data_IF_569987511210
#
_entry.id   IF_569987511210
#
_cell.length_a   1.000
_cell.length_b   1.000
_cell.length_c   1.000
_cell.angle_alpha   90.00
_cell.angle_beta   90.00
_cell.angle_gamma   90.00
#
_symmetry.space_group_name_H-M   'P 1'
#
loop_
_entity.id
_entity.type
_entity.pdbx_description
1 polymer ?
#
# COMPACT_ATOMS: atom_id res chain seq x y z
N UNK A 1 13.31 27.23 -4.53
CA UNK A 1 11.91 26.38 -4.91
C UNK A 1 13.36 25.50 -5.31
N UNK A 2 12.74 24.35 -5.27
CA UNK A 2 13.03 23.33 -6.00
C UNK A 2 11.97 23.21 -7.43
N UNK A 3 12.53 22.54 -8.66
CA UNK A 3 12.07 22.49 -9.54
C UNK A 3 10.40 21.66 -9.53
N UNK A 4 10.75 20.56 -8.57
CA UNK A 4 9.52 20.04 -7.71
C UNK A 4 8.52 20.97 -7.43
N UNK A 5 8.66 21.78 -6.16
CA UNK A 5 7.85 22.75 -5.54
C UNK A 5 7.33 23.58 -6.51
N UNK A 6 8.21 23.98 -7.26
CA UNK A 6 7.14 25.64 -8.22
C UNK A 6 6.66 24.68 -9.25
N UNK A 7 6.37 23.12 -9.72
CA UNK A 7 5.40 22.81 -10.72
C UNK A 7 4.21 22.10 -9.68
N UNK A 8 4.23 22.11 -8.48
CA UNK A 8 3.53 21.89 -7.78
C UNK A 8 2.50 23.41 -7.17
N UNK A 9 3.38 24.20 -7.21
CA UNK A 9 2.70 24.96 -7.13
C UNK A 9 1.37 25.57 -8.21
N UNK A 10 2.36 25.43 -9.31
CA UNK A 10 1.82 25.76 -10.97
C UNK A 10 0.64 25.22 -10.94
N UNK A 11 0.63 23.85 -10.49
CA UNK A 11 -0.67 22.67 -10.26
C UNK A 11 -1.74 23.32 -9.62
N UNK A 12 -1.46 23.66 -8.93
CA UNK A 12 -2.18 24.38 -7.99
C UNK A 12 -2.92 25.53 -8.26
N UNK A 13 -2.49 26.38 -8.81
CA UNK A 13 -2.83 27.62 -9.35
C UNK A 13 -3.48 27.20 -10.98
N UNK A 14 -3.17 26.47 -11.57
CA UNK A 14 -3.88 25.89 -12.70
C UNK A 14 -5.63 25.27 -12.68
N UNK A 15 -5.43 24.27 -11.01
CA UNK A 15 -6.56 23.96 -10.77
C UNK A 15 -7.86 24.69 -10.02
N UNK A 16 -7.07 25.32 -9.62
CA UNK A 16 -7.92 26.56 -8.26
C UNK A 16 -6.96 27.89 -8.44
N UNK A 17 -7.51 28.68 -9.94
CA UNK A 17 -6.92 29.99 -10.02
C UNK A 17 -7.00 31.32 -9.04
N UNK A 18 -7.86 30.89 -7.91
CA UNK A 18 -7.84 31.79 -7.01
C UNK A 18 -7.07 31.97 -6.04
N UNK A 19 -6.24 30.54 -6.09
CA UNK A 19 -5.12 30.65 -5.37
C UNK A 19 -3.72 31.31 -5.51
N UNK A 20 -3.43 31.50 -6.71
CA UNK A 20 -2.80 32.51 -7.43
C UNK A 20 -2.48 33.81 -6.61
N UNK A 21 -3.25 34.26 -6.21
CA UNK A 21 -3.53 35.72 -5.46
C UNK A 21 -3.19 35.43 -3.97
N UNK A 22 -3.31 33.97 -3.43
CA UNK A 22 -3.61 34.19 -1.88
C UNK A 22 -2.22 34.36 -1.68
N UNK A 23 -2.18 34.62 -0.09
CA UNK A 23 -1.31 34.76 0.33
C UNK A 23 -0.32 33.31 1.39
N UNK A 24 0.46 32.87 0.87
CA UNK A 24 1.14 31.85 1.66
C UNK A 24 1.52 31.89 2.86
N UNK A 25 0.63 31.30 3.70
CA UNK A 25 1.07 31.67 5.63
C UNK A 25 2.02 31.17 5.87
N UNK A 26 2.26 28.97 5.68
CA UNK A 26 3.04 28.65 5.62
C UNK A 26 3.27 27.57 4.47
N UNK A 27 4.20 26.58 4.41
CA UNK A 27 4.55 25.86 3.13
C UNK A 27 5.79 25.02 3.80
N UNK A 28 5.68 23.76 3.72
CA UNK A 28 6.52 22.36 4.20
C UNK A 28 6.51 21.53 2.44
N UNK A 29 7.77 21.54 1.96
CA UNK A 29 7.61 20.21 0.90
C UNK A 29 8.42 19.16 1.53
N UNK A 30 7.26 18.10 1.49
CA UNK A 30 7.85 16.65 2.06
C UNK A 30 8.21 15.62 1.11
N UNK A 31 9.53 15.58 0.81
CA UNK A 31 10.37 14.28 0.14
C UNK A 31 10.98 13.37 0.56
N UNK A 32 10.08 11.89 0.65
CA UNK A 32 10.58 10.86 1.39
C UNK A 32 10.53 9.58 0.44
N UNK A 33 11.16 8.66 0.79
CA UNK A 33 11.69 7.89 -0.38
C UNK A 33 11.03 6.53 0.75
N UNK A 34 9.91 6.59 1.41
CA UNK A 34 9.20 5.75 2.37
C UNK A 34 7.73 5.16 1.80
N UNK A 35 7.66 5.75 0.50
CA UNK A 35 6.25 5.30 0.18
C UNK A 35 6.23 4.59 -0.58
N UNK A 36 4.75 3.35 -0.55
CA UNK A 36 4.75 2.28 -1.20
C UNK A 36 4.78 2.34 -2.66
N UNK A 37 5.64 1.24 -2.65
CA UNK A 37 6.34 1.16 -4.32
C UNK A 37 5.13 0.76 -5.11
N UNK A 38 4.33 1.95 -5.84
CA UNK A 38 3.41 1.71 -7.10
C UNK A 38 4.70 0.84 -8.35
N UNK A 39 4.36 0.17 -8.49
CA UNK A 39 5.34 -0.78 -9.90
C UNK A 39 4.72 -0.70 -10.78
N UNK A 40 4.53 -0.48 -11.83
CA UNK A 40 3.34 -0.64 -13.77
C UNK A 40 3.67 -2.56 -13.81
N UNK A 41 4.73 -3.61 -12.84
CA UNK A 41 4.97 -4.51 -13.08
C UNK A 41 3.31 -5.41 -12.66
N UNK A 42 3.15 -6.48 -13.53
CA UNK A 42 1.82 -7.24 -13.14
C UNK A 42 1.75 -7.78 -11.88
N UNK A 43 0.74 -7.41 -11.34
CA UNK A 43 0.32 -8.10 -9.39
C UNK A 43 0.73 -9.15 -9.61
N UNK A 44 1.21 -10.50 -10.61
CA UNK A 44 1.58 -11.58 -10.57
C UNK A 44 2.28 -11.81 -9.98
N UNK A 45 3.96 -10.98 -10.51
CA UNK A 45 4.67 -10.98 -10.00
C UNK A 45 5.39 -10.59 -8.62
N UNK A 46 4.59 -10.14 -8.25
CA UNK A 46 4.80 -9.56 -6.77
C UNK A 46 4.80 -10.98 -5.87
N UNK A 47 5.62 -11.19 -4.65
CA UNK A 47 5.43 -12.42 -4.02
C UNK A 47 4.45 -12.44 -3.62
N UNK A 48 4.21 -13.84 -2.84
CA UNK A 48 3.17 -13.85 -1.99
C UNK A 48 3.59 -14.08 -0.71
N UNK A 49 2.68 -14.55 0.65
CA UNK A 49 2.81 -14.75 1.67
C UNK A 49 3.83 -15.98 1.47
N UNK A 50 3.78 -17.13 1.08
CA UNK A 50 4.07 -18.39 1.36
C UNK A 50 5.53 -18.06 0.17
N UNK A 51 6.60 -18.85 0.40
CA UNK A 51 7.73 -18.99 -0.09
C UNK A 51 8.32 -20.50 -0.67
N UNK A 52 8.83 -20.57 -1.56
CA UNK A 52 9.38 -21.97 -2.08
C UNK A 52 10.04 -22.53 -0.53
N UNK A 53 10.66 -21.68 0.02
CA UNK A 53 11.43 -22.32 1.87
C UNK A 53 9.88 -21.99 2.94
N UNK A 54 9.50 -23.62 3.25
CA UNK A 54 8.51 -22.82 4.22
C UNK A 54 8.58 -23.01 5.69
N UNK A 55 9.99 -22.41 6.18
CA UNK A 55 10.47 -21.60 7.46
C UNK A 55 10.73 -20.12 6.92
N UNK A 56 10.17 -19.89 5.83
CA UNK A 56 10.26 -18.07 5.63
C UNK A 56 8.87 -18.08 4.66
N UNK A 57 8.33 -16.76 5.44
CA UNK A 57 7.27 -16.38 5.03
C UNK A 57 7.16 -14.58 5.22
N UNK A 58 6.65 -13.86 3.99
CA UNK A 58 6.46 -12.42 3.88
C UNK A 58 5.54 -12.14 3.96
N UNK A 59 5.81 -10.67 5.03
CA UNK A 59 4.59 -9.70 5.00
C UNK A 59 5.10 -8.22 4.65
N UNK A 60 3.54 -7.57 4.49
CA UNK A 60 4.28 -6.19 4.08
C UNK A 60 2.99 -5.59 2.98
N UNK A 61 3.00 -4.43 2.71
CA UNK A 61 1.94 -3.63 1.49
C UNK A 61 2.57 -3.96 0.26
N UNK A 62 3.77 -4.35 0.30
CA UNK A 62 4.11 -4.64 -1.16
C UNK A 62 4.01 -6.02 -1.38
N UNK A 63 3.50 -7.18 -0.59
CA UNK A 63 3.32 -8.62 -0.85
C UNK A 63 1.77 -8.85 -1.28
N UNK A 64 1.78 -9.66 -2.28
CA UNK A 64 0.43 -9.88 -3.17
C UNK A 64 -0.20 -11.11 -2.03
N UNK A 65 -1.71 -10.19 -1.69
CA UNK A 65 -2.61 -10.58 -1.25
C UNK A 65 -3.78 -10.70 -2.00
N UNK A 66 -4.43 -11.65 -2.09
CA UNK A 66 -5.73 -12.15 -2.77
C UNK A 66 -7.17 -11.22 -2.07
N UNK A 67 -6.90 -10.53 -1.36
CA UNK A 67 -8.39 -9.47 -0.52
C UNK A 67 -7.86 -8.01 -0.95
N UNK A 68 -9.07 -7.48 -1.13
CA UNK A 68 -9.45 -6.56 -1.66
C UNK A 68 -8.58 -4.95 -0.34
N UNK A 69 -7.29 -5.46 0.26
CA UNK A 69 -6.98 -4.07 0.81
C UNK A 69 -5.66 -3.92 0.48
N UNK A 70 -5.19 -2.79 0.63
CA UNK A 70 -4.02 -1.34 0.41
C UNK A 70 -3.20 -1.01 1.54
N UNK A 71 -1.74 -0.47 1.51
CA UNK A 71 -1.43 -0.11 1.86
C UNK A 71 -1.22 -0.43 3.70
N UNK A 72 -1.46 0.29 4.95
CA UNK A 72 -1.74 -0.28 5.77
C UNK A 72 -2.45 -1.70 6.40
N UNK A 73 -3.69 -1.71 6.18
CA UNK A 73 -4.76 -2.94 5.81
C UNK A 73 -4.05 -4.30 4.97
N UNK A 74 -3.43 -3.84 4.15
CA UNK A 74 -2.69 -5.35 3.36
C UNK A 74 -1.70 -5.81 4.44
N UNK A 75 -0.09 -4.35 4.75
CA UNK A 75 0.57 -4.87 5.61
C UNK A 75 0.11 -5.79 6.84
N UNK A 76 -0.98 -5.08 7.69
CA UNK A 76 -1.26 -6.12 8.46
C UNK A 76 -2.16 -7.59 8.02
N UNK A 77 -2.88 -7.65 7.50
CA UNK A 77 -3.22 -8.94 6.39
C UNK A 77 -2.18 -9.60 6.51
N UNK A 78 -1.29 -9.27 5.53
CA UNK A 78 -0.09 -10.48 4.94
C UNK A 78 0.31 -10.76 6.62
N UNK A 79 0.73 -9.58 7.49
CA UNK A 79 1.05 -10.22 8.72
C UNK A 79 0.52 -11.31 9.13
N UNK A 80 -0.79 -11.46 9.69
CA UNK A 80 -1.69 -12.13 10.16
C UNK A 80 -1.53 -13.48 9.10
N UNK A 81 -1.65 -13.68 7.80
CA UNK A 81 -1.58 -14.93 6.68
C UNK A 81 -0.10 -15.15 6.88
N UNK A 82 0.77 -14.57 7.61
CA UNK A 82 2.16 -14.77 7.36
C UNK A 82 2.07 -15.95 8.84
N UNK A 83 1.47 -15.30 9.62
CA UNK A 83 1.53 -15.51 11.02
C UNK A 83 0.81 -17.37 11.02
N UNK A 84 -0.51 -17.06 10.57
CA UNK A 84 -1.48 -18.52 10.20
C UNK A 84 -0.34 -19.48 9.53
N UNK A 85 0.27 -19.49 8.32
CA UNK A 85 1.26 -19.83 7.75
C UNK A 85 1.87 -20.78 8.37
N UNK A 86 2.88 -20.28 8.99
CA UNK A 86 3.73 -20.68 9.92
C UNK A 86 2.88 -21.24 10.74
N UNK A 87 2.01 -20.97 11.85
CA UNK A 87 1.46 -21.94 12.93
C UNK A 87 0.24 -22.96 12.25
N UNK A 88 0.26 -23.07 10.87
CA UNK A 88 -0.16 -24.24 10.25
C UNK A 88 1.06 -25.51 9.96
N UNK A 89 1.95 -24.72 10.05
CA UNK A 89 3.14 -26.06 9.94
C UNK A 89 3.33 -27.01 11.42
N UNK A 90 2.26 -26.29 12.44
CA UNK A 90 2.69 -27.22 13.91
C UNK A 90 1.13 -27.57 14.11
N UNK A 91 0.47 -27.59 13.22
CA UNK A 91 -0.95 -27.89 13.20
C UNK A 91 -1.86 -27.02 14.50
N UNK A 92 -1.60 -25.80 14.54
CA UNK A 92 -2.02 -24.96 15.51
C UNK A 92 -3.26 -23.95 14.11
N UNK A 93 -3.92 -23.87 15.25
CA UNK A 93 -5.17 -22.90 14.39
C UNK A 93 -4.92 -21.80 14.59
N UNK A 94 -4.83 -21.10 13.00
CA UNK A 94 -4.49 -19.50 12.41
C UNK A 94 -5.77 -18.17 13.26
N UNK A 95 -5.23 -17.58 12.84
CA UNK A 95 -6.41 -16.24 13.13
C UNK A 95 -7.70 -16.52 11.66
N UNK A 96 -8.93 -16.16 11.92
CA UNK A 96 -9.53 -15.63 10.53
C UNK A 96 -9.43 -14.28 10.19
N UNK A 97 -9.03 -13.95 9.20
CA UNK A 97 -9.24 -12.68 8.39
C UNK A 97 -10.25 -12.22 7.63
N UNK A 98 -10.94 -11.59 8.20
CA UNK A 98 -12.37 -10.77 7.58
C UNK A 98 -12.08 -9.59 6.64
N UNK A 99 -12.95 -10.08 5.65
CA UNK A 99 -12.48 -8.83 4.30
C UNK A 99 -13.75 -8.64 3.67
N UNK A 100 -14.27 -7.85 2.92
CA UNK A 100 -15.08 -7.98 2.21
C UNK A 100 -14.72 -8.66 0.61
N UNK A 101 -15.92 -8.60 0.04
CA UNK A 101 -15.77 -9.54 -1.42
C UNK A 101 -15.19 -8.90 -2.04
N UNK A 102 -14.07 -9.71 -3.09
CA UNK A 102 -14.07 -9.37 -4.22
C UNK A 102 -14.15 -8.19 -5.48
N UNK A 103 -15.23 -9.54 -5.40
CA UNK A 103 -16.67 -8.70 -6.51
C UNK A 103 -17.38 -8.21 -5.34
N UNK A 104 -17.75 -6.89 -5.80
CA UNK A 104 -19.06 -5.58 -5.87
C UNK A 104 -20.02 -6.33 -6.14
N UNK A 105 -21.58 -5.81 -5.08
CA UNK A 105 -22.81 -6.38 -5.26
C UNK A 105 -23.10 -5.82 -7.25
N UNK A 106 -22.46 -5.38 -8.00
CA UNK A 106 -22.60 -5.65 -9.11
C UNK A 106 -21.99 -5.97 -9.97
N UNK A 107 -20.81 -7.21 -9.59
CA UNK A 107 -20.19 -6.90 -10.97
C UNK A 107 -19.60 -8.33 -10.26
#
# INVERSE_FOLDING_TARGET
PTDIEQRLIDELHRAWPETATAGIVDRELLIRDDCALVDPAPWAERPGVSTPNPTLVLAGDWVRCDLPVALMERAATTGVLAANALLAQWGVAGEEVWSVPMKGLLG
#
